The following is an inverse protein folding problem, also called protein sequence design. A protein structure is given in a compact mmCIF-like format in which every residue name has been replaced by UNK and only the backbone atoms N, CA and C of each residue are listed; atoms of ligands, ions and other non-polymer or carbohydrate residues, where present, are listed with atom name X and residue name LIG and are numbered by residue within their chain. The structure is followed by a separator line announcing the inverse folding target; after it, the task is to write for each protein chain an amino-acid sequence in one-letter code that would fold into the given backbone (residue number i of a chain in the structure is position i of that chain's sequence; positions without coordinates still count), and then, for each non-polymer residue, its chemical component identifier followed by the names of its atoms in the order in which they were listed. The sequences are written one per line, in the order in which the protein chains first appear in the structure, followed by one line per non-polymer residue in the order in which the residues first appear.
data_IF_523793853037
#
_entry.id   IF_523793853037
#
_cell.length_a   1.000
_cell.length_b   1.000
_cell.length_c   1.000
_cell.angle_alpha   90.00
_cell.angle_beta   90.00
_cell.angle_gamma   90.00
#
_symmetry.space_group_name_H-M   'P 1'
#
loop_
_entity.id
_entity.type
_entity.pdbx_description
1 polymer ?
#
# COMPACT_ATOMS: atom_id res chain seq x y z
N UNK A 1 0.49 10.71 14.52
CA UNK A 1 1.37 10.32 14.98
C UNK A 1 2.83 11.10 14.38
N UNK A 2 3.15 11.57 14.65
CA UNK A 2 4.31 12.77 14.08
C UNK A 2 5.66 11.58 14.58
N UNK A 3 6.27 10.53 13.77
CA UNK A 3 7.22 9.62 14.57
C UNK A 3 8.06 10.44 13.10
N UNK A 4 9.44 11.08 14.39
CA UNK A 4 10.26 10.69 13.71
C UNK A 4 11.35 10.60 12.17
N UNK A 5 10.71 11.27 11.10
CA UNK A 5 10.86 11.99 10.21
C UNK A 5 11.84 13.10 10.07
N UNK A 6 13.11 12.71 9.56
CA UNK A 6 14.42 13.67 9.40
C UNK A 6 13.68 14.74 8.57
N UNK A 7 13.68 15.87 9.21
CA UNK A 7 13.42 17.32 7.62
C UNK A 7 13.75 16.81 6.19
N UNK A 8 13.05 16.36 5.28
CA UNK A 8 12.90 16.72 4.12
C UNK A 8 14.31 15.24 3.88
N UNK A 9 13.89 13.79 4.76
CA UNK A 9 14.58 13.22 4.99
C UNK A 9 14.93 12.21 3.40
N UNK A 10 14.23 12.27 2.27
CA UNK A 10 14.31 11.63 1.14
C UNK A 10 15.34 11.80 0.42
N UNK A 11 16.07 13.18 0.47
CA UNK A 11 16.90 14.12 -0.14
C UNK A 11 18.22 13.88 0.62
N UNK A 12 17.96 13.77 2.10
CA UNK A 12 19.11 13.99 2.80
C UNK A 12 19.87 12.63 2.47
N UNK A 13 18.90 11.21 2.75
CA UNK A 13 19.45 9.84 3.02
C UNK A 13 20.20 9.68 1.56
N UNK A 14 19.49 10.43 0.41
CA UNK A 14 20.40 10.06 -1.06
C UNK A 14 21.27 11.01 -1.37
N UNK A 15 21.40 12.04 -0.88
CA UNK A 15 22.70 13.25 -0.69
C UNK A 15 23.61 12.38 0.12
N UNK A 16 23.17 12.31 1.21
CA UNK A 16 24.62 12.39 2.34
C UNK A 16 24.50 10.74 2.34
N UNK A 17 24.61 9.37 1.63
CA UNK A 17 24.75 8.42 0.90
C UNK A 17 25.65 8.82 0.06
N UNK A 18 25.17 9.53 -0.68
CA UNK A 18 26.35 9.70 -2.00
C UNK A 18 27.83 10.48 -1.97
N UNK A 19 27.61 11.58 -1.41
CA UNK A 19 28.41 12.11 -0.52
C UNK A 19 29.59 11.61 0.15
N UNK A 20 29.39 10.57 0.72
CA UNK A 20 29.75 9.81 1.56
C UNK A 20 31.02 9.54 0.80
N UNK A 21 31.16 8.70 -0.73
CA UNK A 21 31.20 8.25 -1.30
C UNK A 21 32.57 9.24 -2.03
N UNK A 22 32.28 10.25 -1.36
CA UNK A 22 33.23 11.43 -2.21
C UNK A 22 34.61 11.68 -1.31
N UNK A 23 35.63 12.18 -1.61
CA UNK A 23 37.00 12.58 -1.09
C UNK A 23 36.75 13.39 -0.10
N UNK A 24 37.68 13.63 1.05
CA UNK A 24 37.11 14.46 1.93
C UNK A 24 37.67 15.80 1.27
N UNK A 25 38.42 16.07 0.71
CA UNK A 25 38.28 17.43 0.23
C UNK A 25 37.63 17.43 -0.50
N UNK A 26 37.19 17.03 -1.62
CA UNK A 26 35.64 17.46 -2.41
C UNK A 26 34.84 17.80 -1.24
N UNK A 27 34.06 16.74 -0.15
CA UNK A 27 33.23 17.12 0.84
C UNK A 27 33.31 18.85 1.36
N UNK A 28 34.77 18.90 2.01
CA UNK A 28 34.59 20.48 1.98
C UNK A 28 34.81 21.22 1.98
N UNK A 29 35.24 21.33 0.32
CA UNK A 29 34.48 22.25 -0.48
C UNK A 29 33.75 22.92 -0.70
N UNK A 30 32.87 21.33 -0.56
CA UNK A 30 31.09 21.66 -1.42
C UNK A 30 30.47 22.04 -0.17
N UNK A 31 31.15 21.91 1.11
CA UNK A 31 30.24 22.32 2.85
C UNK A 31 30.89 23.74 3.14
N UNK A 32 32.15 24.28 2.21
CA UNK A 32 32.67 25.35 2.05
C UNK A 32 31.64 26.32 1.36
N UNK A 33 31.11 26.04 0.46
CA UNK A 33 30.56 26.47 -0.88
C UNK A 33 28.84 27.07 -0.54
N UNK A 34 28.62 25.70 0.20
CA UNK A 34 26.98 25.45 0.67
C UNK A 34 26.76 25.36 1.71
N UNK A 35 26.83 26.22 2.74
CA UNK A 35 27.06 26.27 4.46
C UNK A 35 25.55 25.71 4.80
N UNK A 36 24.78 26.16 3.95
CA UNK A 36 23.29 25.51 4.61
C UNK A 36 22.73 24.36 4.59
N UNK A 37 23.68 23.64 3.21
CA UNK A 37 23.96 21.74 3.84
C UNK A 37 24.51 21.23 4.45
N UNK A 38 24.85 21.97 5.23
CA UNK A 38 26.07 20.79 6.68
C UNK A 38 24.89 20.93 7.41
N UNK A 39 23.80 21.55 7.95
CA UNK A 39 22.68 21.22 8.39
C UNK A 39 21.86 20.07 8.01
N UNK A 40 21.63 20.00 7.18
CA UNK A 40 21.00 19.32 6.45
C UNK A 40 21.94 17.57 6.10
N UNK A 41 23.19 17.60 5.98
CA UNK A 41 24.04 16.59 4.95
C UNK A 41 24.97 16.34 6.26
N UNK A 42 24.82 15.31 7.35
CA UNK A 42 26.04 15.21 8.17
C UNK A 42 27.76 15.36 7.62
N UNK A 43 27.78 14.51 6.20
CA UNK A 43 28.84 14.11 5.66
C UNK A 43 29.61 15.08 5.32
N UNK A 44 29.35 15.98 4.88
CA UNK A 44 30.19 17.59 5.47
C UNK A 44 30.12 18.24 6.48
N UNK A 45 30.12 17.89 7.45
CA UNK A 45 30.80 17.96 9.10
C UNK A 45 29.45 19.70 9.67
N UNK A 46 29.77 19.56 10.80
CA UNK A 46 29.26 20.67 11.39
C UNK A 46 29.68 22.02 11.08
N UNK A 47 28.90 22.75 10.33
CA UNK A 47 29.00 24.22 10.40
C UNK A 47 28.09 24.76 11.18
N UNK A 48 28.49 25.66 12.37
CA UNK A 48 27.58 26.48 13.36
C UNK A 48 26.47 27.38 12.33
N UNK A 49 25.69 27.25 12.57
CA UNK A 49 24.19 27.71 12.21
C UNK A 49 24.66 29.67 12.43
N UNK A 50 25.03 30.53 11.95
CA UNK A 50 25.23 31.77 12.42
C UNK A 50 23.92 32.71 12.38
N UNK A 51 23.46 33.22 13.13
CA UNK A 51 22.10 34.00 13.17
C UNK A 51 20.96 33.71 13.60
N UNK A 52 19.80 34.41 14.42
CA UNK A 52 18.48 34.80 14.23
C UNK A 52 17.57 34.78 12.90
N UNK A 53 17.77 33.63 12.62
CA UNK A 53 16.53 33.95 10.83
C UNK A 53 15.33 32.80 11.51
N UNK A 54 14.65 33.30 10.46
CA UNK A 54 12.94 32.65 10.29
C UNK A 54 13.35 31.27 9.71
N UNK A 55 12.40 30.14 10.40
CA UNK A 55 12.27 28.89 9.61
C UNK A 55 12.28 28.76 8.28
N UNK A 56 11.19 30.11 7.59
CA UNK A 56 11.09 30.05 6.25
C UNK A 56 12.05 30.59 5.20
N UNK A 57 13.42 31.28 5.42
CA UNK A 57 14.22 31.70 4.88
C UNK A 57 15.54 30.79 5.17
N UNK A 58 15.55 29.94 6.16
CA UNK A 58 16.57 28.80 6.04
C UNK A 58 16.24 27.47 5.01
N UNK A 59 15.04 27.34 5.27
CA UNK A 59 14.24 26.51 3.77
C UNK A 59 14.88 27.19 2.73
N UNK A 60 14.30 28.11 2.03
CA UNK A 60 14.33 28.87 0.69
C UNK A 60 16.12 28.63 0.46
N UNK A 61 17.15 28.81 1.61
CA UNK A 61 18.11 29.01 1.04
C UNK A 61 18.37 27.26 0.92
N UNK A 62 18.26 26.61 1.86
CA UNK A 62 18.61 25.06 1.84
C UNK A 62 18.10 24.52 0.14
N UNK A 63 17.02 24.97 -0.11
CA UNK A 63 16.43 24.86 -1.42
C UNK A 63 17.06 25.37 -2.89
N UNK A 64 17.55 26.58 -2.39
CA UNK A 64 18.45 26.85 -3.24
C UNK A 64 19.83 26.21 -3.59
N UNK A 65 20.47 26.10 -2.09
CA UNK A 65 21.64 25.32 -2.10
C UNK A 65 21.34 24.23 -2.78
N UNK A 66 20.61 23.03 -2.25
CA UNK A 66 20.34 21.71 -3.01
C UNK A 66 20.43 21.90 -4.77
N UNK A 67 19.49 22.94 -5.17
CA UNK A 67 19.62 23.33 -6.39
C UNK A 67 20.43 23.73 -7.34
N UNK A 68 21.52 24.41 -6.87
CA UNK A 68 22.91 24.72 -7.15
C UNK A 68 23.36 23.60 -7.48
N UNK A 69 23.67 22.86 -6.37
CA UNK A 69 24.52 21.38 -5.77
C UNK A 69 24.18 20.85 -7.33
N UNK A 70 23.14 20.48 -7.41
CA UNK A 70 22.43 19.66 -8.50
C UNK A 70 22.47 20.40 -9.45
N UNK A 71 22.50 21.49 -9.87
CA UNK A 71 22.55 22.33 -10.82
C UNK A 71 24.27 22.46 -11.67
N UNK A 72 25.45 21.92 -10.69
CA UNK A 72 26.64 22.10 -11.36
C UNK A 72 26.91 20.59 -11.15
N UNK A 73 26.39 19.49 -10.88
CA UNK A 73 26.65 18.16 -11.30
C UNK A 73 25.99 18.41 -12.25
N UNK A 74 24.83 18.65 -12.76
CA UNK A 74 24.47 18.31 -14.09
C UNK A 74 24.75 19.15 -15.27
N UNK A 75 25.46 20.07 -14.75
CA UNK A 75 26.20 20.96 -15.92
C UNK A 75 27.61 20.32 -16.58
N UNK A 76 28.13 19.32 -15.58
CA UNK A 76 29.35 18.15 -15.90
C UNK A 76 28.77 17.15 -16.93
N UNK A 77 27.76 15.97 -15.79
CA UNK A 77 27.09 15.38 -16.68
C UNK A 77 25.64 14.83 -16.36
N UNK A 78 24.76 14.60 -16.98
CA UNK A 78 23.76 14.17 -16.72
C UNK A 78 23.15 13.55 -15.16
N UNK A 79 22.28 14.05 -14.74
CA UNK A 79 21.67 13.10 -12.59
C UNK A 79 20.94 13.09 -13.15
N UNK A 80 20.36 12.07 -12.96
CA UNK A 80 19.20 11.41 -12.66
C UNK A 80 18.89 11.27 -10.97
N UNK A 81 18.31 11.76 -10.30
CA UNK A 81 18.06 11.35 -9.11
C UNK A 81 16.56 10.80 -8.75
N UNK A 82 16.78 9.56 -8.07
CA UNK A 82 16.04 8.27 -7.83
C UNK A 82 15.24 8.28 -6.53
N UNK A 83 14.46 8.46 -6.32
CA UNK A 83 13.68 8.67 -4.97
C UNK A 83 12.59 7.55 -4.97
N UNK A 84 12.82 6.68 -4.01
CA UNK A 84 12.33 4.77 -3.80
C UNK A 84 11.50 5.42 -2.31
N UNK A 85 10.29 5.07 -2.82
CA UNK A 85 8.64 4.85 -1.82
C UNK A 85 8.49 6.02 -1.50
N UNK A 86 8.15 7.53 -2.26
CA UNK A 86 8.49 8.93 -1.45
C UNK A 86 7.25 8.72 -0.54
N UNK A 87 5.92 8.25 -1.04
CA UNK A 87 4.68 7.93 -0.20
C UNK A 87 4.82 7.62 1.64
N UNK A 88 6.15 7.72 1.91
CA UNK A 88 6.95 7.38 3.00
C UNK A 88 7.38 8.78 3.81
N UNK A 89 7.86 9.49 2.54
CA UNK A 89 8.41 10.77 3.09
C UNK A 89 7.55 12.21 3.90
N UNK A 90 8.81 12.70 4.39
CA UNK A 90 7.71 14.02 4.75
C UNK A 90 7.32 14.68 3.97
N UNK A 91 6.83 15.84 4.35
CA UNK A 91 6.03 17.14 3.45
C UNK A 91 6.95 18.14 2.65
N UNK A 92 8.19 18.30 3.67
CA UNK A 92 9.32 18.70 3.18
C UNK A 92 9.70 18.02 1.89
N UNK A 93 10.00 17.35 2.02
CA UNK A 93 10.36 16.45 0.88
C UNK A 93 9.96 16.55 -0.62
N UNK A 94 8.33 16.73 -0.02
CA UNK A 94 7.63 17.05 -1.54
C UNK A 94 7.55 18.45 -1.88
N UNK A 95 7.76 19.13 -1.24
CA UNK A 95 8.11 20.53 -1.10
C UNK A 95 9.43 20.75 -2.08
N UNK A 96 10.52 20.66 -1.13
CA UNK A 96 12.09 20.21 -2.17
C UNK A 96 11.82 19.71 -3.34
N UNK A 97 11.28 18.71 -3.43
CA UNK A 97 11.38 17.74 -5.11
C UNK A 97 10.91 19.07 -6.10
N UNK A 98 9.55 19.51 -5.48
CA UNK A 98 8.44 20.22 -6.12
C UNK A 98 9.50 21.49 -6.89
N UNK A 99 10.27 22.12 -5.48
CA UNK A 99 11.32 23.33 -6.39
C UNK A 99 12.06 22.74 -7.40
N UNK A 100 12.93 21.76 -7.24
CA UNK A 100 14.23 21.35 -7.99
C UNK A 100 13.47 20.53 -9.21
N UNK A 101 12.32 20.51 -9.41
CA UNK A 101 11.43 19.91 -11.04
C UNK A 101 11.33 21.28 -11.42
N UNK A 102 10.49 22.18 -11.18
CA UNK A 102 10.42 23.28 -11.42
C UNK A 102 11.41 24.15 -12.23
N UNK A 103 12.87 24.13 -11.28
CA UNK A 103 14.57 24.30 -11.96
C UNK A 103 14.66 23.47 -12.57
N UNK A 104 14.81 22.64 -12.87
CA UNK A 104 15.11 21.37 -13.87
C UNK A 104 14.32 22.02 -14.83
N UNK A 105 12.98 21.90 -14.84
CA UNK A 105 11.96 22.23 -16.42
C UNK A 105 12.16 23.57 -17.11
N UNK A 106 12.74 24.46 -16.17
CA UNK A 106 13.25 25.72 -17.02
C UNK A 106 14.57 26.18 -17.06
N UNK A 107 15.28 25.14 -17.25
CA UNK A 107 17.04 25.65 -17.00
C UNK A 107 17.86 25.31 -18.35
N UNK A 108 16.92 24.20 -19.21
CA UNK A 108 18.00 23.21 -20.13
C UNK A 108 18.91 22.37 -19.26
N UNK A 109 18.79 21.87 -17.91
CA UNK A 109 19.71 21.21 -17.47
C UNK A 109 19.22 19.37 -17.64
N UNK A 110 20.25 18.79 -17.68
CA UNK A 110 20.49 17.41 -17.71
C UNK A 110 19.71 16.92 -16.17
N UNK A 111 19.35 17.39 -15.17
CA UNK A 111 18.96 16.92 -14.30
C UNK A 111 17.33 16.30 -14.16
N UNK A 112 17.10 14.88 -13.89
CA UNK A 112 15.94 14.23 -14.34
C UNK A 112 15.74 13.35 -12.79
N UNK A 113 14.18 13.63 -12.67
CA UNK A 113 13.59 12.68 -11.09
C UNK A 113 13.42 11.88 -11.70
N UNK A 114 13.27 10.66 -11.11
CA UNK A 114 12.52 9.09 -11.32
C UNK A 114 11.91 8.82 -9.84
N UNK A 115 10.54 8.53 -9.48
CA UNK A 115 10.19 8.75 -8.36
C UNK A 115 9.10 7.00 -8.26
N UNK A 116 9.36 6.58 -6.98
CA UNK A 116 8.22 5.69 -6.58
C UNK A 116 7.46 5.95 -5.97
N UNK A 117 6.05 6.02 -5.53
CA UNK A 117 5.48 6.10 -4.83
C UNK A 117 3.75 5.42 -4.78
N UNK A 118 2.90 5.24 -3.63
CA UNK A 118 1.51 4.28 -3.64
C UNK A 118 0.58 5.64 -3.29
N UNK A 119 -0.75 5.47 -4.40
CA UNK A 119 -1.67 6.29 -4.33
C UNK A 119 -2.16 6.35 -2.79
N UNK A 120 -2.32 5.31 -2.60
CA UNK A 120 -2.82 4.62 -1.26
C UNK A 120 -2.75 5.16 0.02
N UNK A 121 -1.58 5.59 0.04
CA UNK A 121 -0.57 6.14 1.25
C UNK A 121 -0.75 7.63 1.05
N UNK A 122 -1.00 7.94 0.47
CA UNK A 122 -1.32 9.70 0.29
C UNK A 122 -2.28 10.14 -0.06
N UNK A 123 -3.34 10.12 0.64
CA UNK A 123 -4.46 10.11 0.75
C UNK A 123 -5.24 11.50 0.46
N UNK A 124 -6.42 11.64 -0.08
CA UNK A 124 -7.20 13.03 -0.39
C UNK A 124 -7.17 14.32 0.69
N UNK A 125 -6.95 15.01 0.13
CA UNK A 125 -6.44 16.28 1.09
C UNK A 125 -5.20 16.54 1.85
N UNK A 126 -4.18 15.45 1.20
CA UNK A 126 -2.97 15.18 2.38
C UNK A 126 -2.16 16.53 0.97
N UNK A 127 -0.83 17.37 1.58
CA UNK A 127 -0.10 18.59 0.92
C UNK A 127 0.62 17.95 0.17
N UNK A 128 1.12 16.70 0.25
CA UNK A 128 1.77 15.88 -0.35
C UNK A 128 1.40 15.37 -1.93
N UNK A 129 -0.07 15.25 -2.05
CA UNK A 129 -0.42 14.74 -3.01
C UNK A 129 -0.99 16.01 -4.27
N UNK A 130 -1.28 17.22 -3.09
CA UNK A 130 -1.09 18.28 -4.50
C UNK A 130 -0.32 18.80 -4.32
N UNK A 131 1.04 18.48 -4.10
CA UNK A 131 2.19 18.84 -4.59
C UNK A 131 2.42 17.81 -6.00
N UNK A 132 2.49 16.90 -5.91
CA UNK A 132 2.46 16.09 -6.97
C UNK A 132 1.25 16.30 -8.65
N UNK A 133 0.15 16.57 -8.03
CA UNK A 133 -0.90 16.99 -9.03
C UNK A 133 -0.72 18.46 -9.65
N UNK A 134 0.09 19.20 -8.54
CA UNK A 134 1.03 20.70 -8.98
C UNK A 134 1.73 20.45 -10.23
N UNK A 135 2.31 19.41 -10.06
CA UNK A 135 4.15 19.19 -10.87
C UNK A 135 3.24 18.61 -12.17
N UNK A 136 2.42 17.92 -12.62
CA UNK A 136 1.61 17.35 -13.49
C UNK A 136 0.93 18.26 -13.87
N UNK A 137 0.11 18.97 -13.84
CA UNK A 137 -0.44 20.65 -14.26
C UNK A 137 0.43 21.24 -14.68
N UNK A 138 1.79 21.82 -14.21
CA UNK A 138 2.74 22.26 -14.71
C UNK A 138 3.74 21.35 -15.89
N UNK A 139 2.73 20.24 -16.45
CA UNK A 139 3.65 19.56 -17.30
C UNK A 139 5.33 19.38 -16.64
N UNK A 140 5.56 19.04 -15.55
CA UNK A 140 6.80 19.03 -15.11
C UNK A 140 6.81 17.20 -15.11
N UNK A 141 6.03 16.60 -14.61
CA UNK A 141 6.20 15.03 -14.30
C UNK A 141 5.10 14.26 -15.11
N UNK A 142 5.85 13.19 -15.65
CA UNK A 142 4.90 11.94 -16.06
C UNK A 142 4.17 10.94 -15.33
N UNK A 143 3.50 10.13 -15.70
CA UNK A 143 3.38 9.38 -14.85
C UNK A 143 3.07 7.70 -15.81
N UNK A 144 3.68 6.74 -15.07
CA UNK A 144 3.26 5.64 -14.97
C UNK A 144 2.59 4.52 -14.05
N UNK A 145 1.71 3.94 -14.87
CA UNK A 145 1.07 3.33 -13.61
C UNK A 145 1.82 1.29 -13.90
N UNK A 146 2.28 1.56 -12.55
CA UNK A 146 3.24 -0.41 -12.76
C UNK A 146 1.73 -0.80 -12.10
N UNK A 147 1.42 -1.94 -13.24
CA UNK A 147 0.59 -2.63 -12.82
C UNK A 147 0.65 -4.04 -12.93
N UNK A 148 -0.30 -5.22 -12.34
CA UNK A 148 0.40 -6.49 -12.45
C UNK A 148 1.23 -6.85 -13.46
N UNK A 149 1.94 -8.15 -12.93
CA UNK A 149 2.36 -8.29 -14.47
C UNK A 149 1.27 -10.06 -14.95
N UNK A 150 1.29 -9.74 -16.29
CA UNK A 150 0.80 -10.62 -16.84
C UNK A 150 1.29 -12.55 -16.57
N UNK A 151 0.75 -13.32 -16.77
CA UNK A 151 1.18 -14.96 -16.85
C UNK A 151 2.71 -14.92 -17.62
N UNK A 152 3.06 -14.63 -18.59
CA UNK A 152 4.09 -14.90 -18.84
C UNK A 152 5.29 -14.19 -18.24
N UNK A 153 4.90 -12.80 -17.62
CA UNK A 153 5.90 -12.24 -17.28
C UNK A 153 5.98 -12.88 -15.64
N UNK A 154 4.64 -13.01 -14.99
CA UNK A 154 4.90 -13.59 -13.86
C UNK A 154 5.82 -15.32 -13.64
N UNK A 155 5.37 -15.79 -14.69
CA UNK A 155 5.82 -17.28 -14.86
C UNK A 155 7.29 -16.96 -14.79
N UNK A 156 7.93 -16.17 -15.45
CA UNK A 156 8.95 -15.98 -15.88
C UNK A 156 9.93 -15.50 -14.72
N UNK A 157 9.52 -14.88 -14.23
CA UNK A 157 9.93 -14.53 -12.79
C UNK A 157 10.19 -15.30 -11.25
N UNK A 158 8.95 -16.32 -11.74
CA UNK A 158 9.09 -17.32 -10.26
C UNK A 158 9.56 -18.49 -11.08
N UNK A 159 10.51 -18.81 -12.54
CA UNK A 159 11.28 -19.96 -12.81
C UNK A 159 12.91 -19.63 -12.53
N UNK A 160 13.19 -17.89 -12.51
CA UNK A 160 14.00 -17.78 -12.05
C UNK A 160 15.26 -18.05 -10.84
N UNK A 161 13.83 -17.75 -9.88
CA UNK A 161 13.84 -18.58 -8.65
C UNK A 161 13.87 -19.82 -8.30
N UNK A 162 13.75 -20.75 -9.43
CA UNK A 162 13.90 -22.13 -9.22
C UNK A 162 12.97 -22.89 -8.86
N UNK A 163 11.45 -22.36 -9.07
CA UNK A 163 10.17 -22.85 -8.78
C UNK A 163 9.92 -23.84 -9.51
N UNK A 164 9.44 -25.15 -8.98
CA UNK A 164 8.79 -26.63 -9.81
C UNK A 164 7.85 -25.95 -10.97
N UNK A 165 7.75 -27.18 -11.84
CA UNK A 165 6.71 -26.77 -13.31
C UNK A 165 5.29 -26.80 -12.90
N UNK A 166 5.04 -27.95 -11.69
CA UNK A 166 3.69 -28.38 -11.04
C UNK A 166 3.44 -27.09 -9.90
N UNK A 167 4.14 -26.02 -9.46
CA UNK A 167 3.98 -25.17 -8.99
C UNK A 167 3.13 -24.10 -9.65
N UNK A 168 3.59 -23.55 -10.71
CA UNK A 168 4.00 -22.02 -11.45
C UNK A 168 2.17 -21.79 -11.78
N UNK A 169 1.67 -22.55 -11.86
CA UNK A 169 -0.15 -22.58 -12.43
C UNK A 169 -0.82 -22.02 -10.97
N UNK A 170 -0.44 -23.10 -9.86
CA UNK A 170 -1.32 -22.32 -8.16
C UNK A 170 -0.37 -21.14 -8.15
N UNK A 171 0.77 -20.81 -8.10
CA UNK A 171 1.54 -19.13 -8.03
C UNK A 171 1.22 -18.20 -8.89
N UNK A 172 0.56 -18.41 -9.92
CA UNK A 172 -0.17 -17.57 -11.21
C UNK A 172 -1.85 -17.21 -10.17
N UNK A 173 -2.35 -18.48 -10.23
CA UNK A 173 -3.53 -18.85 -9.86
C UNK A 173 -3.84 -17.51 -8.23
N UNK A 174 -3.10 -17.94 -7.35
CA UNK A 174 -2.86 -17.60 -6.05
C UNK A 174 -2.43 -15.60 -6.04
N UNK A 175 -1.38 -15.56 -6.41
CA UNK A 175 -0.68 -14.23 -6.97
C UNK A 175 -1.13 -13.23 -7.60
N UNK A 176 -1.98 -14.23 -8.40
CA UNK A 176 -2.64 -12.74 -9.51
C UNK A 176 -2.08 -11.59 -10.01
N UNK A 177 -0.64 -12.10 -10.65
CA UNK A 177 0.42 -10.98 -11.34
C UNK A 177 1.46 -10.60 -10.30
N UNK A 178 0.48 -10.60 -8.65
CA UNK A 178 1.54 -9.24 -7.97
C UNK A 178 2.78 -10.12 -7.96
N UNK A 179 4.40 -9.53 -8.29
CA UNK A 179 5.11 -10.04 -8.27
C UNK A 179 5.55 -10.32 -6.58
N UNK A 180 5.47 -9.57 -5.28
CA UNK A 180 5.52 -9.79 -4.02
C UNK A 180 5.23 -11.75 -4.14
N UNK A 181 4.00 -11.13 -4.50
CA UNK A 181 2.82 -12.47 -3.93
C UNK A 181 3.49 -13.72 -5.14
N UNK A 182 4.17 -13.41 -5.76
CA UNK A 182 4.53 -14.70 -6.67
C UNK A 182 5.74 -14.89 -6.48
N UNK A 183 6.57 -14.49 -5.72
CA UNK A 183 8.12 -14.63 -5.02
C UNK A 183 7.86 -15.33 -3.56
N UNK A 184 6.79 -14.97 -2.40
CA UNK A 184 6.86 -15.21 -1.60
C UNK A 184 5.64 -16.87 -1.82
N UNK A 185 4.80 -17.09 -2.63
CA UNK A 185 4.39 -17.89 -2.85
C UNK A 185 5.55 -20.13 -3.87
N UNK A 186 6.29 -19.04 -4.94
CA UNK A 186 7.76 -19.73 -4.91
C UNK A 186 8.47 -19.95 -4.12
N UNK A 187 8.58 -19.47 -3.10
CA UNK A 187 9.26 -19.61 -2.26
C UNK A 187 9.15 -20.28 -1.05
N UNK A 188 7.83 -20.18 -0.43
CA UNK A 188 6.91 -21.39 0.66
C UNK A 188 6.83 -23.00 0.21
N UNK A 189 6.77 -23.15 1.54
CA UNK A 189 5.84 -24.62 1.00
C UNK A 189 4.53 -24.98 0.24
N UNK A 190 4.67 -26.03 -0.35
CA UNK A 190 3.23 -26.76 -0.85
C UNK A 190 2.35 -26.25 0.03
N UNK A 191 1.16 -25.61 0.10
CA UNK A 191 0.62 -25.08 1.17
C UNK A 191 -0.93 -24.45 0.68
N UNK A 192 -2.14 -24.76 1.63
CA UNK A 192 -3.25 -23.74 1.02
C UNK A 192 -3.27 -22.99 2.08
N UNK A 193 -1.95 -22.70 2.48
CA UNK A 193 -1.95 -21.22 3.47
C UNK A 193 -1.65 -20.22 3.13
N UNK A 194 -1.49 -19.21 3.50
CA UNK A 194 -1.00 -18.31 2.97
C UNK A 194 0.82 -18.17 2.89
N UNK A 195 1.34 -18.03 2.57
CA UNK A 195 2.94 -17.53 3.36
C UNK A 195 3.29 -17.28 3.84
N UNK A 196 4.26 -17.25 5.06
CA UNK A 196 4.77 -16.46 6.31
C UNK A 196 4.90 -15.16 5.56
N UNK A 197 5.61 -14.16 4.71
CA UNK A 197 5.69 -13.29 4.07
C UNK A 197 4.32 -12.31 3.63
N UNK A 198 3.49 -12.81 3.33
CA UNK A 198 2.07 -12.53 2.77
C UNK A 198 1.55 -12.59 4.13
N UNK A 199 1.75 -13.13 5.26
CA UNK A 199 0.73 -13.14 6.29
C UNK A 199 1.52 -12.37 6.99
N UNK A 200 3.13 -11.78 7.17
CA UNK A 200 3.54 -10.33 8.18
C UNK A 200 2.90 -9.61 7.51
N UNK A 201 3.43 -9.12 6.05
CA UNK A 201 2.53 -8.20 5.00
C UNK A 201 1.22 -7.39 5.51
N UNK A 202 -0.24 -8.70 5.18
CA UNK A 202 -1.22 -8.54 5.45
C UNK A 202 -1.01 -7.90 7.19
N UNK A 203 -0.29 -8.70 7.80
CA UNK A 203 -0.32 -8.10 9.71
C UNK A 203 -0.45 -7.21 10.08
N UNK A 204 0.75 -6.28 9.32
CA UNK A 204 1.13 -5.26 9.54
C UNK A 204 0.06 -4.12 9.18
N UNK A 205 -0.48 -4.14 7.56
CA UNK A 205 -1.39 -4.24 7.03
C UNK A 205 -2.97 -3.39 8.31
N UNK A 206 -3.29 -4.89 8.37
CA UNK A 206 -4.46 -4.85 9.47
C UNK A 206 -4.31 -4.61 10.71
N UNK A 207 -2.90 -3.84 11.01
CA UNK A 207 -2.39 -3.28 12.54
C UNK A 207 -2.61 -2.01 12.36
N UNK A 208 -2.57 -1.39 11.26
CA UNK A 208 -2.93 0.07 10.55
C UNK A 208 -4.49 0.38 10.84
N UNK A 209 -5.20 -0.59 10.93
CA UNK A 209 -6.76 -0.36 10.57
C UNK A 209 -7.25 0.09 11.59
N UNK A 210 -8.29 0.80 12.12
CA UNK A 210 -9.01 0.74 13.29
C UNK A 210 -9.71 -0.41 13.66
N UNK A 211 -9.82 -0.26 14.78
CA UNK A 211 -10.44 -1.46 15.47
C UNK A 211 -11.88 -2.22 14.56
N UNK A 212 -12.71 -1.04 14.36
CA UNK A 212 -14.26 -1.33 13.80
C UNK A 212 -14.34 -1.69 12.42
N UNK A 213 -12.80 -1.41 11.83
CA UNK A 213 -11.97 -1.24 10.40
C UNK A 213 -11.72 -2.75 10.27
N UNK A 214 -11.32 -3.24 11.01
CA UNK A 214 -10.44 -4.57 11.22
C UNK A 214 -11.79 -5.62 11.51
N UNK A 215 -12.55 -5.32 12.17
CA UNK A 215 -13.78 -6.51 12.68
C UNK A 215 -14.61 -6.33 11.63
N UNK A 216 -15.11 -5.53 10.37
CA UNK A 216 -15.64 -5.82 8.95
C UNK A 216 -14.52 -6.60 7.91
N UNK A 217 -13.43 -6.08 7.81
CA UNK A 217 -12.50 -6.57 7.22
C UNK A 217 -12.65 -8.58 7.57
N UNK A 218 -12.75 -8.49 8.76
CA UNK A 218 -12.58 -10.09 9.37
C UNK A 218 -13.67 -10.60 8.83
N UNK A 219 -14.94 -10.18 9.09
CA UNK A 219 -16.12 -10.64 8.76
C UNK A 219 -16.53 -10.68 7.53
N UNK A 220 -15.89 -9.68 6.36
CA UNK A 220 -15.79 -10.26 5.01
C UNK A 220 -14.94 -11.28 4.45
N UNK A 221 -13.81 -11.83 5.54
CA UNK A 221 -13.25 -12.96 4.84
C UNK A 221 -13.78 -13.76 5.14
N UNK A 222 -15.19 -14.12 5.55
CA UNK A 222 -15.67 -15.46 6.14
C UNK A 222 -16.66 -15.35 5.12
N UNK A 223 -17.09 -14.44 4.68
CA UNK A 223 -18.05 -14.20 3.51
C UNK A 223 -17.70 -15.17 2.11
N UNK A 224 -16.66 -15.32 1.88
CA UNK A 224 -16.05 -16.26 0.08
C UNK A 224 -15.12 -14.95 -0.11
N UNK A 225 -15.31 -14.87 -1.53
CA UNK A 225 -14.53 -14.43 -2.44
C UNK A 225 -14.93 -12.94 -2.72
N UNK A 226 -16.26 -12.89 -3.12
CA UNK A 226 -17.17 -12.13 -2.96
C UNK A 226 -19.01 -11.90 -2.54
N UNK A 227 -18.98 -10.73 -2.04
CA UNK A 227 -20.28 -10.85 -1.05
C UNK A 227 -21.05 -9.66 -1.25
N UNK A 228 -22.65 -9.57 -1.20
CA UNK A 228 -23.28 -8.49 -1.42
C UNK A 228 -22.55 -7.51 -0.37
N UNK A 229 -22.70 -6.42 -0.85
CA UNK A 229 -22.80 -4.97 0.45
C UNK A 229 -23.85 -4.96 1.61
N UNK A 230 -24.97 -5.86 1.18
CA UNK A 230 -26.47 -5.40 1.67
C UNK A 230 -26.29 -6.71 2.95
N UNK A 231 -25.39 -7.99 2.49
CA UNK A 231 -25.13 -9.11 3.44
C UNK A 231 -24.36 -8.79 4.14
N UNK A 232 -23.28 -7.85 4.42
CA UNK A 232 -22.31 -7.52 5.23
C UNK A 232 -23.00 -6.44 6.44
N UNK A 233 -23.66 -5.53 5.23
CA UNK A 233 -24.35 -4.68 6.13
C UNK A 233 -25.23 -5.46 7.69
N UNK A 234 -25.92 -6.05 6.69
CA UNK A 234 -26.79 -7.19 7.92
C UNK A 234 -26.11 -7.72 8.70
N UNK A 235 -24.42 -8.38 8.54
CA UNK A 235 -23.51 -8.98 9.65
C UNK A 235 -22.85 -8.08 10.48
N UNK A 236 -22.61 -6.70 10.07
CA UNK A 236 -21.70 -5.71 10.85
C UNK A 236 -22.87 -4.99 12.17
N UNK A 237 -24.24 -5.05 11.34
CA UNK A 237 -25.45 -4.57 12.53
C UNK A 237 -25.53 -5.92 13.97
N UNK A 238 -26.52 -7.12 12.90
CA UNK A 238 -26.68 -7.96 13.66
C UNK A 238 -25.68 -9.22 13.97
N UNK A 239 -24.76 -9.29 13.91
CA UNK A 239 -23.72 -10.25 13.82
C UNK A 239 -22.47 -9.89 14.87
N UNK A 240 -21.96 -8.58 14.77
CA UNK A 240 -20.90 -8.36 15.21
C UNK A 240 -21.17 -7.94 16.49
N UNK A 241 -20.59 -7.72 17.41
CA UNK A 241 -21.02 -6.99 19.21
C UNK A 241 -19.42 -6.60 19.91
N UNK A 242 -19.19 -4.99 19.84
CA UNK A 242 -20.73 -4.31 19.66
C UNK A 242 -20.81 -3.97 18.54
N UNK A 243 -22.19 -3.21 17.92
CA UNK A 243 -22.49 -3.18 16.65
C UNK A 243 -21.08 -1.99 15.71
N UNK A 244 -21.19 -2.17 14.35
CA UNK A 244 -20.19 -1.18 14.17
C UNK A 244 -20.76 -0.43 12.89
N UNK A 245 -20.16 0.46 12.89
CA UNK A 245 -21.00 1.72 11.46
C UNK A 245 -19.99 1.14 10.50
N UNK A 246 -20.59 -0.18 9.64
CA UNK A 246 -19.70 -0.70 8.43
C UNK A 246 -19.49 0.00 7.12
N UNK A 247 -20.26 1.25 6.81
CA UNK A 247 -19.91 1.93 6.06
C UNK A 247 -18.72 3.03 6.09
N UNK A 248 -18.48 3.52 6.87
CA UNK A 248 -17.46 4.12 7.48
C UNK A 248 -16.16 3.50 7.18
N UNK A 249 -16.45 1.90 8.32
CA UNK A 249 -15.76 0.82 7.99
C UNK A 249 -15.14 0.45 6.77
N UNK A 250 -16.20 0.61 5.85
CA UNK A 250 -15.76 0.07 4.49
C UNK A 250 -14.93 1.62 3.49
N UNK A 251 -15.19 2.49 4.03
CA UNK A 251 -14.49 3.60 3.31
C UNK A 251 -13.09 3.53 3.93
N UNK A 252 -12.67 3.03 4.63
CA UNK A 252 -11.35 2.75 5.27
C UNK A 252 -10.96 1.35 4.96
N UNK A 253 -11.25 1.33 4.51
CA UNK A 253 -10.86 -0.61 4.32
C UNK A 253 -10.78 0.03 2.58
N UNK A 254 -11.44 0.30 1.68
CA UNK A 254 -11.02 0.63 0.32
C UNK A 254 -9.75 1.35 0.29
N UNK A 255 -9.94 2.78 1.60
CA UNK A 255 -8.85 3.44 1.08
C UNK A 255 -7.76 2.67 1.52
N UNK A 256 -7.77 1.56 2.13
CA UNK A 256 -6.10 0.76 2.55
C UNK A 256 -6.32 -0.28 1.41
N UNK A 257 -7.09 0.03 0.46
CA UNK A 257 -6.41 -0.63 -0.64
C UNK A 257 -6.58 -2.15 -0.05
N UNK A 258 -7.70 -2.70 0.18
CA UNK A 258 -7.92 -4.51 1.38
C UNK A 258 -8.93 -4.63 0.40
N UNK A 259 -10.09 -3.83 -0.07
CA UNK A 259 -11.54 -4.17 -0.02
C UNK A 259 -11.43 -3.09 -1.27
N UNK A 260 -12.47 -3.61 -2.50
CA UNK A 260 -12.98 -3.18 -3.36
C UNK A 260 -14.16 -3.13 -4.06
N UNK A 261 -14.75 -2.41 -4.55
CA UNK A 261 -15.70 -2.54 -5.14
C UNK A 261 -16.32 -3.21 -6.49
N UNK A 262 -16.77 -4.37 -5.90
CA UNK A 262 -17.67 -4.96 -7.47
C UNK A 262 -19.01 -5.32 -7.55
N UNK A 263 -19.37 -5.65 -8.78
CA UNK A 263 -20.97 -6.12 -9.48
C UNK A 263 -20.92 -7.25 -8.66
N UNK A 264 -21.59 -7.61 -7.72
CA UNK A 264 -22.39 -9.41 -7.52
C UNK A 264 -23.35 -9.94 -8.17
N UNK A 265 -23.74 -10.97 -8.63
CA UNK A 265 -24.68 -11.58 -9.26
C UNK A 265 -25.41 -12.61 -8.02
N UNK A 266 -26.69 -12.12 -7.62
CA UNK A 266 -27.58 -12.29 -6.22
C UNK A 266 -28.68 -12.46 -6.74
N UNK A 267 -29.44 -14.10 -6.89
CA UNK A 267 -30.14 -14.52 -7.25
C UNK A 267 -30.14 -13.64 -8.73
N UNK A 268 -29.39 -13.96 -9.56
CA UNK A 268 -29.92 -13.23 -11.02
C UNK A 268 -29.66 -12.33 -11.38
N UNK A 269 -29.84 -11.30 -10.20
CA UNK A 269 -29.78 -9.79 -10.48
C UNK A 269 -28.00 -9.48 -10.19
N UNK A 270 -27.71 -8.42 -10.90
CA UNK A 270 -26.66 -7.61 -10.49
C UNK A 270 -26.90 -6.84 -9.39
N UNK A 271 -25.71 -6.49 -8.44
CA UNK A 271 -25.80 -5.67 -7.11
C UNK A 271 -24.56 -5.42 -6.92
N UNK A 272 -24.45 -4.32 -5.80
CA UNK A 272 -22.98 -3.76 -5.25
C UNK A 272 -23.11 -4.71 -4.56
N UNK A 273 -21.52 -4.86 -4.64
CA UNK A 273 -20.85 -5.92 -4.15
C UNK A 273 -19.59 -5.99 -3.43
N UNK A 274 -18.68 -6.48 -2.71
CA UNK A 274 -17.44 -6.12 -2.18
C UNK A 274 -16.55 -7.35 -2.48
N UNK A 275 -14.97 -7.17 -2.36
CA UNK A 275 -14.25 -8.41 -2.69
C UNK A 275 -12.89 -8.07 -2.24
N UNK A 276 -12.28 -8.99 -1.35
CA UNK A 276 -10.56 -8.60 -1.36
C UNK A 276 -10.30 -8.19 -2.71
N UNK A 277 -9.39 -6.78 -2.49
CA UNK A 277 -8.34 -6.41 -3.42
C UNK A 277 -7.60 -8.18 -3.91
N UNK A 278 -7.15 -9.30 -3.18
CA UNK A 278 -6.16 -9.74 -3.41
C UNK A 278 -6.96 -11.48 -2.68
N UNK A 279 -7.45 -12.42 -3.20
CA UNK A 279 -7.19 -13.80 -2.50
C UNK A 279 -6.72 -14.25 -1.58
N UNK A 280 -4.97 -13.70 -1.45
CA UNK A 280 -4.18 -14.15 -0.34
C UNK A 280 -4.37 -13.11 0.89
N UNK A 281 -5.01 -11.96 0.88
CA UNK A 281 -5.51 -11.20 1.67
C UNK A 281 -6.51 -11.80 2.39
N UNK A 282 -7.80 -11.86 1.95
CA UNK A 282 -8.57 -12.59 2.55
C UNK A 282 -8.10 -14.30 3.08
N UNK A 283 -7.51 -14.76 2.59
CA UNK A 283 -6.91 -15.93 3.32
C UNK A 283 -6.05 -15.75 4.43
N UNK A 284 -5.12 -14.72 4.34
CA UNK A 284 -4.94 -14.25 5.71
C UNK A 284 -5.27 -13.93 7.20
N UNK A 285 -6.27 -12.96 6.47
CA UNK A 285 -7.51 -12.61 7.40
C UNK A 285 -8.41 -13.74 7.80
N UNK A 286 -8.68 -14.45 6.96
CA UNK A 286 -9.52 -15.79 7.73
C UNK A 286 -8.68 -16.51 8.60
N UNK A 287 -7.18 -16.89 8.20
CA UNK A 287 -6.34 -18.06 9.11
C UNK A 287 -6.00 -17.26 10.17
N UNK A 288 -6.28 -16.11 10.16
CA UNK A 288 -5.80 -15.46 11.75
C UNK A 288 -6.97 -15.54 12.79
N UNK A 289 -7.87 -15.33 12.23
CA UNK A 289 -9.55 -16.14 13.41
C UNK A 289 -9.05 -16.97 13.76
N UNK A 290 -9.48 -17.11 15.66
CA UNK A 290 -9.41 -18.42 16.00
C UNK A 290 -10.93 -18.80 15.54
N UNK A 291 -10.94 -20.31 16.03
CA UNK A 291 -12.22 -21.07 15.73
C UNK A 291 -13.53 -20.38 16.30
N UNK A 292 -13.54 -20.27 17.48
CA UNK A 292 -14.83 -19.65 18.02
C UNK A 292 -15.40 -17.84 17.23
N UNK A 293 -13.82 -17.24 16.45
CA UNK A 293 -14.85 -15.93 16.31
C UNK A 293 -14.92 -16.66 14.65
N UNK A 294 -14.40 -17.77 14.17
CA UNK A 294 -14.80 -18.32 12.83
C UNK A 294 -16.08 -19.03 12.63
N UNK A 295 -16.32 -19.59 13.48
CA UNK A 295 -18.14 -20.33 14.29
C UNK A 295 -19.16 -18.95 14.20
N UNK A 296 -18.49 -18.00 14.60
CA UNK A 296 -19.48 -16.83 15.33
C UNK A 296 -19.77 -15.65 13.68
N UNK A 297 -18.66 -15.66 13.20
CA UNK A 297 -19.13 -14.99 11.82
C UNK A 297 -19.87 -15.68 11.11
N UNK A 298 -19.86 -17.12 10.87
CA UNK A 298 -20.72 -18.02 9.59
C UNK A 298 -21.81 -17.76 10.41
N UNK A 299 -22.03 -18.36 11.75
CA UNK A 299 -23.53 -17.55 11.66
C UNK A 299 -23.69 -16.71 11.95
N UNK A 300 -23.21 -15.65 12.35
CA UNK A 300 -23.74 -14.75 11.55
C UNK A 300 -24.29 -14.26 10.22
N UNK A 301 -23.23 -14.84 9.23
CA UNK A 301 -23.74 -14.69 7.48
C UNK A 301 -24.62 -15.85 7.19
N UNK A 302 -24.62 -16.73 8.10
CA UNK A 302 -25.86 -17.36 8.08
C UNK A 302 -26.99 -17.15 8.14
N UNK A 303 -27.66 -16.25 8.98
CA UNK A 303 -28.73 -15.70 9.85
C UNK A 303 -28.99 -14.34 8.49
N UNK A 304 -27.68 -13.56 8.18
CA UNK A 304 -27.77 -12.48 7.47
C UNK A 304 -28.24 -13.07 5.83
N UNK A 305 -27.69 -14.19 5.48
CA UNK A 305 -28.25 -14.73 4.12
C UNK A 305 -29.36 -15.60 4.20
N UNK A 306 -29.99 -15.94 5.67
CA UNK A 306 -31.85 -16.84 5.80
C UNK A 306 -32.54 -15.14 5.57
N UNK A 307 -32.20 -14.58 6.06
CA UNK A 307 -33.28 -13.36 5.93
C UNK A 307 -33.65 -12.59 4.95
N UNK A 308 -32.52 -12.49 3.89
CA UNK A 308 -32.38 -11.90 1.79
C UNK A 308 -32.51 -13.11 1.29
N UNK A 309 -32.16 -14.24 1.17
CA UNK A 309 -31.95 -15.05 0.18
C UNK A 309 -32.57 -16.26 1.03
N UNK A 310 -33.35 -16.97 1.17
CA UNK A 310 -33.54 -18.60 2.01
C UNK A 310 -33.74 -19.50 0.90
N UNK A 311 -33.84 -19.15 0.28
CA UNK A 311 -33.86 -19.82 -1.29
C UNK A 311 -32.36 -19.77 -1.66
N UNK A 312 -31.16 -19.34 -1.19
CA UNK A 312 -29.65 -19.95 -1.31
C UNK A 312 -29.21 -21.06 -0.64
N UNK A 313 -29.45 -21.99 -1.00
CA UNK A 313 -29.57 -23.24 -0.17
C UNK A 313 -28.20 -23.40 0.21
N UNK A 314 -27.09 -23.88 -1.11
CA UNK A 314 -25.64 -24.24 -0.83
C UNK A 314 -24.95 -23.25 0.12
N UNK A 315 -25.56 -22.04 0.40
CA UNK A 315 -24.79 -20.83 0.79
C UNK A 315 -25.10 -20.70 2.38
N UNK A 316 -26.21 -21.22 2.31
CA UNK A 316 -26.48 -21.57 3.77
C UNK A 316 -26.23 -23.19 4.63
N UNK A 317 -26.23 -24.00 3.53
CA UNK A 317 -25.56 -25.04 3.88
C UNK A 317 -24.44 -24.94 4.57
N UNK A 318 -23.26 -23.99 3.62
CA UNK A 318 -21.89 -23.82 3.77
C UNK A 318 -21.96 -22.68 4.80
N UNK A 319 -22.63 -22.02 5.05
CA UNK A 319 -22.06 -21.08 6.65
C UNK A 319 -22.80 -22.06 7.62
N UNK A 320 -24.08 -22.32 7.93
CA UNK A 320 -24.36 -23.14 9.23
C UNK A 320 -23.39 -24.27 9.36
N UNK A 321 -23.00 -25.14 8.61
CA UNK A 321 -21.67 -26.13 8.46
C UNK A 321 -20.71 -25.71 9.45
N UNK A 322 -20.33 -24.83 8.94
CA UNK A 322 -18.28 -24.00 9.19
C UNK A 322 -18.99 -23.24 10.66
N UNK A 323 -20.61 -23.25 11.02
CA UNK A 323 -20.94 -22.46 12.20
C UNK A 323 -20.80 -23.69 12.95
N UNK A 324 -20.82 -24.63 13.15
CA UNK A 324 -21.27 -25.96 14.15
C UNK A 324 -22.69 -25.88 14.09
N UNK A 325 -23.69 -25.19 13.46
CA UNK A 325 -24.98 -25.07 13.62
C UNK A 325 -26.14 -26.61 13.26
N UNK A 326 -27.21 -27.22 14.26
CA UNK A 326 -27.41 -28.51 13.60
C UNK A 326 -28.57 -27.86 12.55
N UNK A 327 -28.85 -26.97 11.76
CA UNK A 327 -29.19 -26.99 10.75
C UNK A 327 -28.38 -27.11 9.31
N UNK A 328 -27.50 -27.51 9.85
CA UNK A 328 -26.56 -27.64 8.36
C UNK A 328 -26.95 -29.07 7.98
N UNK A 329 -27.53 -29.95 8.70
CA UNK A 329 -27.74 -31.41 7.67
C UNK A 329 -29.33 -30.94 7.10
N UNK A 330 -30.24 -30.49 7.08
CA UNK A 330 -31.27 -29.84 6.88
C UNK A 330 -31.05 -29.01 5.74
N UNK A 331 -30.29 -28.40 5.52
CA UNK A 331 -29.22 -27.55 4.38
C UNK A 331 -28.62 -28.12 3.21
N UNK A 332 -27.94 -29.01 3.60
CA UNK A 332 -26.99 -29.67 3.30
C UNK A 332 -27.07 -30.80 2.35
N UNK A 333 -28.48 -31.51 2.56
CA UNK A 333 -29.74 -32.72 2.22
C UNK A 333 -30.39 -31.61 1.05
N UNK A 334 -30.87 -30.44 1.33
CA UNK A 334 -31.87 -29.29 0.00
C UNK A 334 -30.68 -29.26 -1.10
N UNK A 335 -29.61 -29.34 -0.76
CA UNK A 335 -28.56 -28.93 -1.78
C UNK A 335 -27.75 -30.02 -2.57
N UNK A 336 -28.29 -31.43 -2.14
CA UNK A 336 -27.80 -32.90 -2.36
C UNK A 336 -28.87 -32.96 -3.59
#
# INVERSE_FOLDING_TARGET
DAEGHTPYGAFAEALDGWLAEWDAGERARVGAEYPELAAFLPSLGRVRANGERSPEEERDRLFRAVGALLGELAAARPVLVVLDDLHAADEGSFQLLSHLARRAGSGGTALRFLVTYRDEEVPEGDPRRSALVALRRARLSGREDVGRLDKGACLAVVRDVGTPAERLDRVWELSLGNPLFALELARGPVSDEAPDGVRQLVGERLGRLGRDTRRVVEALSVAGGEVALRELLDVAEHGLRPAVDAVAALEDAIGAALVEERQVVVAGRAEAGLAFRHPLVRLTCYEQLTVVRRRQLHAAFAQAVLRRRPDAVDTLASHFARADDPRAAEYLRRAA
#
